data_IF_521592515741
#
_entry.id   IF_521592515741
#
_cell.length_a   1.000
_cell.length_b   1.000
_cell.length_c   1.000
_cell.angle_alpha   90.00
_cell.angle_beta   90.00
_cell.angle_gamma   90.00
#
_symmetry.space_group_name_H-M   'P 1'
#
loop_
_entity.id
_entity.type
_entity.pdbx_description
1 polymer ?
#
# COMPACT_ATOMS: atom_id res chain seq x y z
N UNK A 1 -31.88 -14.78 7.64
CA UNK A 1 -30.07 -14.42 7.95
C UNK A 1 -31.02 -13.38 9.65
N UNK A 2 -30.05 -13.52 10.18
CA UNK A 2 -30.41 -12.62 11.87
C UNK A 2 -29.38 -11.11 11.32
N UNK A 3 -30.09 -9.88 12.53
CA UNK A 3 -29.12 -8.67 11.89
C UNK A 3 -27.82 -8.68 11.91
N UNK A 4 -27.68 -9.54 12.88
CA UNK A 4 -25.98 -9.64 12.67
C UNK A 4 -25.05 -10.27 11.44
N UNK A 5 -25.91 -11.16 10.93
CA UNK A 5 -25.47 -11.88 9.60
C UNK A 5 -25.58 -10.52 8.87
N UNK A 6 -26.41 -9.67 8.68
CA UNK A 6 -26.80 -9.01 7.79
C UNK A 6 -25.69 -7.81 7.36
N UNK A 7 -25.80 -7.39 9.43
CA UNK A 7 -24.75 -6.34 8.94
C UNK A 7 -23.07 -7.07 8.71
N UNK A 8 -22.61 -8.33 9.32
CA UNK A 8 -21.74 -8.60 8.83
C UNK A 8 -21.23 -8.52 7.51
N UNK A 9 -22.39 -9.05 6.31
CA UNK A 9 -22.30 -8.93 5.04
C UNK A 9 -21.87 -7.58 4.37
N UNK A 10 -22.74 -6.41 4.98
CA UNK A 10 -23.46 -5.17 4.38
C UNK A 10 -21.49 -4.68 4.86
N UNK A 11 -21.05 -4.92 5.50
CA UNK A 11 -20.27 -4.34 6.23
C UNK A 11 -18.76 -5.41 5.21
N UNK A 12 -19.26 -6.42 5.21
CA UNK A 12 -17.97 -6.84 4.04
C UNK A 12 -18.18 -6.43 2.73
N UNK A 13 -19.25 -5.60 2.03
CA UNK A 13 -19.41 -5.91 0.74
C UNK A 13 -19.04 -4.54 0.54
N UNK A 14 -19.32 -3.37 1.50
CA UNK A 14 -18.87 -1.95 1.77
C UNK A 14 -17.05 -2.16 1.97
N UNK A 15 -16.28 -3.12 2.91
CA UNK A 15 -15.25 -2.75 2.93
C UNK A 15 -14.59 -3.59 1.73
N UNK A 16 -14.81 -4.39 0.68
CA UNK A 16 -14.28 -4.84 -0.01
C UNK A 16 -13.62 -3.75 -1.13
N UNK A 17 -12.62 -3.69 -1.61
CA UNK A 17 -12.07 -3.42 -3.00
C UNK A 17 -11.22 -4.23 -3.43
N UNK A 18 -11.56 -4.67 -5.37
CA UNK A 18 -10.85 -4.67 -5.62
C UNK A 18 -9.98 -3.77 -6.30
N UNK A 19 -8.88 -4.61 -5.81
CA UNK A 19 -7.39 -4.02 -5.61
C UNK A 19 -6.93 -4.48 -7.64
N UNK A 20 -7.07 -3.47 -7.88
CA UNK A 20 -6.53 -3.77 -9.36
C UNK A 20 -5.62 -2.66 -9.65
N UNK A 21 -4.52 -2.00 -8.22
CA UNK A 21 -3.78 -1.21 -8.73
C UNK A 21 -2.28 -2.20 -9.08
N UNK A 22 -1.72 -1.55 -9.53
CA UNK A 22 -0.32 -1.38 -9.72
C UNK A 22 0.89 -0.80 -8.51
N UNK A 23 1.71 -1.41 -8.49
CA UNK A 23 2.67 -0.79 -7.55
C UNK A 23 4.35 -0.17 -8.46
N UNK A 24 4.49 0.89 -8.27
CA UNK A 24 5.47 1.42 -8.97
C UNK A 24 6.51 1.82 -8.50
N UNK A 25 8.04 1.67 -8.41
CA UNK A 25 9.17 2.37 -8.28
C UNK A 25 9.52 3.31 -9.18
N UNK A 26 9.28 4.29 -8.76
CA UNK A 26 10.19 5.86 -9.96
C UNK A 26 11.38 5.72 -9.31
N UNK A 27 12.48 6.16 -9.88
CA UNK A 27 13.70 6.69 -9.02
C UNK A 27 13.73 8.10 -9.34
N UNK A 28 14.55 8.23 -8.76
CA UNK A 28 14.85 9.87 -8.44
C UNK A 28 16.04 10.78 -9.22
N UNK A 29 16.93 9.99 -9.61
CA UNK A 29 18.56 9.95 -10.00
C UNK A 29 19.31 9.93 -8.82
N UNK A 30 19.45 9.02 -8.02
CA UNK A 30 19.81 8.92 -6.85
C UNK A 30 19.15 10.27 -5.84
N UNK A 31 18.38 10.49 -5.72
CA UNK A 31 17.60 11.16 -4.93
C UNK A 31 17.49 12.91 -5.33
N UNK A 32 18.07 13.50 -6.66
CA UNK A 32 18.20 14.42 -7.03
C UNK A 32 17.01 15.13 -7.32
N UNK A 33 16.29 14.75 -7.75
CA UNK A 33 14.81 14.64 -7.94
C UNK A 33 13.76 14.57 -6.73
N UNK A 34 14.31 14.24 -5.64
CA UNK A 34 13.32 13.67 -4.94
C UNK A 34 12.32 14.64 -4.41
N UNK A 35 13.16 15.78 -4.03
CA UNK A 35 12.09 17.03 -3.57
C UNK A 35 11.31 17.70 -4.34
N UNK A 36 11.89 17.78 -5.79
CA UNK A 36 10.88 18.10 -6.52
C UNK A 36 9.53 17.31 -6.99
N UNK A 37 10.06 16.57 -7.11
CA UNK A 37 8.46 15.39 -7.06
C UNK A 37 7.44 14.88 -5.91
N UNK A 38 8.54 15.48 -4.52
CA UNK A 38 7.46 15.31 -3.78
C UNK A 38 7.03 16.38 -2.58
N UNK A 39 7.75 17.88 -2.92
CA UNK A 39 6.66 19.31 -3.11
C UNK A 39 5.62 19.40 -4.09
N UNK A 40 5.87 19.09 -5.33
CA UNK A 40 5.17 19.88 -6.81
C UNK A 40 4.18 18.23 -6.55
N UNK A 41 4.27 17.54 -6.20
CA UNK A 41 2.85 16.20 -6.84
C UNK A 41 2.71 15.51 -7.65
N UNK A 42 4.31 15.09 -8.25
CA UNK A 42 4.21 14.42 -9.56
C UNK A 42 5.30 13.59 -9.73
N UNK A 43 5.50 12.39 -10.49
CA UNK A 43 6.32 11.87 -10.62
C UNK A 43 6.83 12.06 -12.15
N UNK A 44 7.71 11.26 -12.77
CA UNK A 44 8.18 12.04 -14.37
C UNK A 44 9.54 11.33 -14.90
N UNK A 45 10.04 10.97 -16.49
CA UNK A 45 11.21 11.10 -16.42
C UNK A 45 11.72 11.79 -16.47
N UNK A 46 12.97 12.12 -16.21
CA UNK A 46 14.07 13.18 -16.53
C UNK A 46 14.60 13.38 -18.07
N UNK A 47 13.73 13.84 -18.75
CA UNK A 47 14.27 14.07 -19.99
C UNK A 47 13.55 15.49 -20.43
N UNK A 48 14.46 16.48 -21.11
CA UNK A 48 13.65 17.37 -21.16
C UNK A 48 12.83 17.61 -23.10
N UNK A 49 12.03 18.39 -22.94
CA UNK A 49 11.16 18.87 -24.17
C UNK A 49 11.28 17.65 -24.81
N UNK A 50 10.53 16.36 -24.44
CA UNK A 50 10.64 14.90 -25.08
C UNK A 50 9.05 15.33 -25.93
N UNK A 51 9.13 14.71 -27.16
CA UNK A 51 7.84 14.88 -27.78
C UNK A 51 6.89 13.52 -26.92
N UNK A 52 5.37 13.86 -26.50
CA UNK A 52 4.83 12.72 -26.43
C UNK A 52 3.43 12.30 -27.24
N UNK A 53 3.51 13.37 -28.70
CA UNK A 53 2.64 12.69 -29.44
C UNK A 53 2.87 11.19 -29.73
N UNK A 54 4.18 10.87 -30.12
CA UNK A 54 4.45 9.20 -30.39
C UNK A 54 4.02 7.99 -29.94
N UNK A 55 3.54 8.69 -28.64
CA UNK A 55 2.87 7.66 -27.49
C UNK A 55 1.30 7.40 -27.64
N UNK A 56 0.44 8.52 -27.89
CA UNK A 56 -0.50 8.54 -28.44
C UNK A 56 -0.83 7.67 -29.70
N UNK A 57 -0.12 7.63 -30.51
CA UNK A 57 -0.41 6.31 -32.04
C UNK A 57 0.11 4.98 -30.98
N UNK A 58 0.85 4.57 -30.05
CA UNK A 58 1.12 3.36 -29.52
C UNK A 58 0.25 2.82 -28.39
N UNK A 59 -0.76 4.04 -27.85
CA UNK A 59 -1.90 3.67 -27.31
C UNK A 59 -3.10 2.78 -27.66
N UNK A 60 -3.13 2.86 -29.45
CA UNK A 60 -3.84 2.29 -30.42
C UNK A 60 -3.83 1.10 -30.18
N UNK A 61 -3.01 0.47 -29.88
CA UNK A 61 -2.12 -0.82 -30.22
C UNK A 61 -2.56 -1.83 -28.74
N UNK A 62 -3.27 -2.89 -29.39
CA UNK A 62 -3.82 -3.44 -27.78
C UNK A 62 -2.62 -4.50 -27.94
N UNK A 63 -1.79 -5.07 -28.44
CA UNK A 63 -1.03 -6.26 -28.17
C UNK A 63 0.39 -5.33 -27.45
N UNK A 64 0.77 -5.91 -26.08
CA UNK A 64 2.08 -5.04 -25.32
C UNK A 64 3.28 -5.09 -26.44
N UNK A 65 3.36 -6.37 -26.77
CA UNK A 65 4.74 -6.57 -27.73
C UNK A 65 4.91 -5.79 -28.87
N UNK A 66 3.66 -5.70 -29.35
CA UNK A 66 4.17 -4.67 -30.67
C UNK A 66 3.85 -3.58 -30.12
N UNK A 67 2.58 -2.83 -29.20
CA UNK A 67 3.25 -1.66 -28.65
C UNK A 67 4.81 -1.41 -28.55
N UNK A 68 5.19 -2.70 -27.31
CA UNK A 68 6.64 -1.99 -27.38
C UNK A 68 7.56 -2.10 -28.35
N UNK A 69 7.84 -2.18 -29.09
CA UNK A 69 8.14 -2.34 -30.40
C UNK A 69 8.20 -1.30 -31.42
N UNK A 70 6.49 -0.95 -31.46
CA UNK A 70 6.37 0.58 -32.03
C UNK A 70 6.90 1.49 -31.87
N UNK A 71 6.73 1.62 -30.02
CA UNK A 71 7.10 2.72 -29.26
C UNK A 71 8.60 2.71 -29.06
N UNK A 72 9.73 1.51 -29.56
CA UNK A 72 11.27 1.79 -29.97
C UNK A 72 11.62 2.42 -30.98
N UNK A 73 10.87 2.08 -31.77
CA UNK A 73 11.22 2.22 -33.14
C UNK A 73 10.80 3.51 -33.55
N UNK A 74 9.77 4.13 -32.64
CA UNK A 74 9.51 5.55 -32.90
C UNK A 74 10.65 6.32 -32.27
N UNK A 75 10.95 5.74 -31.07
CA UNK A 75 12.45 6.73 -30.20
C UNK A 75 13.24 7.02 -31.39
N UNK A 76 14.10 5.45 -32.05
CA UNK A 76 15.05 5.35 -32.57
C UNK A 76 14.53 6.26 -33.81
N UNK A 77 13.17 6.76 -34.21
CA UNK A 77 13.28 7.57 -35.61
C UNK A 77 13.40 9.36 -35.27
N UNK A 78 12.46 9.64 -33.93
CA UNK A 78 13.07 10.74 -33.54
C UNK A 78 14.90 11.02 -32.79
N UNK A 79 15.18 10.04 -32.45
CA UNK A 79 16.68 10.18 -32.30
C UNK A 79 17.32 10.42 -33.09
N UNK A 80 16.92 9.88 -34.43
CA UNK A 80 17.53 10.12 -35.79
C UNK A 80 17.64 11.54 -36.52
N UNK A 81 16.30 11.87 -36.12
CA UNK A 81 15.71 13.59 -36.64
C UNK A 81 16.47 13.82 -35.62
N UNK A 82 16.52 13.83 -34.18
CA UNK A 82 16.89 14.73 -33.58
C UNK A 82 18.25 14.22 -32.63
N UNK A 83 19.39 14.53 -32.83
CA UNK A 83 20.31 13.45 -32.50
C UNK A 83 21.05 13.89 -31.26
N UNK A 84 20.31 15.60 -30.74
CA UNK A 84 20.83 15.92 -29.62
C UNK A 84 19.57 16.05 -28.29
N UNK A 85 18.07 14.84 -28.82
CA UNK A 85 17.24 14.86 -27.75
C UNK A 85 17.77 13.65 -27.02
N UNK A 86 18.82 12.66 -26.91
CA UNK A 86 19.07 11.87 -26.02
C UNK A 86 20.56 12.05 -26.09
N UNK A 87 21.46 11.38 -24.72
CA UNK A 87 22.89 11.21 -25.04
C UNK A 87 23.04 10.28 -25.44
N UNK A 88 22.40 8.88 -26.06
CA UNK A 88 22.87 8.29 -26.46
C UNK A 88 23.89 8.51 -28.05
N UNK A 89 24.81 7.15 -28.24
CA UNK A 89 25.40 7.38 -29.17
C UNK A 89 24.71 6.32 -29.89
N UNK A 90 24.68 6.11 -31.61
CA UNK A 90 23.76 5.68 -32.12
C UNK A 90 24.68 4.36 -32.77
N UNK A 91 26.15 4.38 -32.70
CA UNK A 91 27.39 3.83 -33.03
C UNK A 91 27.53 2.81 -32.09
N UNK A 92 27.14 2.84 -30.80
CA UNK A 92 27.21 2.00 -29.69
C UNK A 92 26.62 0.84 -30.49
N UNK A 93 27.12 -0.59 -29.97
CA UNK A 93 26.67 -1.43 -29.73
C UNK A 93 25.20 -1.57 -28.63
N UNK A 94 25.27 -1.18 -27.57
CA UNK A 94 24.16 -0.47 -26.48
C UNK A 94 23.41 -0.02 -27.01
N UNK A 95 23.21 0.87 -27.99
CA UNK A 95 22.39 1.99 -28.72
C UNK A 95 20.92 0.75 -28.52
N UNK A 96 20.53 -0.02 -29.12
CA UNK A 96 19.30 -0.64 -29.47
C UNK A 96 18.82 -1.18 -27.73
N UNK A 97 19.56 -1.70 -26.63
CA UNK A 97 19.25 -2.05 -25.67
C UNK A 97 18.97 -1.15 -25.00
N UNK A 98 19.70 0.44 -25.24
CA UNK A 98 19.19 1.40 -24.70
C UNK A 98 17.60 2.18 -25.03
N UNK A 99 17.76 2.41 -25.89
CA UNK A 99 16.35 2.39 -26.74
C UNK A 99 15.03 1.25 -26.26
N UNK A 100 15.34 0.67 -26.04
CA UNK A 100 14.53 -0.58 -25.75
C UNK A 100 13.98 -0.23 -24.11
N UNK A 101 15.06 -0.31 -23.37
CA UNK A 101 14.95 0.24 -21.93
C UNK A 101 14.24 1.55 -21.75
N UNK A 102 14.08 2.49 -22.54
CA UNK A 102 13.83 4.01 -22.65
C UNK A 102 12.23 3.51 -23.07
N UNK A 103 12.01 3.23 -24.17
CA UNK A 103 10.68 2.48 -24.69
C UNK A 103 9.84 1.77 -23.48
N UNK A 104 10.31 0.61 -22.71
CA UNK A 104 9.42 0.05 -21.66
C UNK A 104 9.31 1.10 -20.88
N UNK A 105 10.45 2.01 -20.39
CA UNK A 105 10.19 2.84 -19.27
C UNK A 105 8.71 3.75 -19.31
N UNK A 106 8.85 4.78 -20.88
CA UNK A 106 7.57 5.23 -21.34
C UNK A 106 6.68 4.14 -21.95
N UNK A 107 6.36 2.83 -21.63
CA UNK A 107 5.18 2.15 -21.95
C UNK A 107 4.77 2.20 -20.58
N UNK A 108 5.28 1.91 -19.33
CA UNK A 108 5.03 1.95 -18.32
C UNK A 108 4.44 3.51 -17.62
N UNK A 109 4.80 4.20 -17.35
CA UNK A 109 4.69 5.45 -17.17
C UNK A 109 3.43 5.91 -17.77
N UNK A 110 3.38 6.05 -19.22
CA UNK A 110 2.57 6.71 -19.82
C UNK A 110 0.72 5.94 -20.44
N UNK A 111 1.29 4.43 -20.40
CA UNK A 111 0.35 3.43 -20.88
C UNK A 111 0.13 2.48 -19.84
N UNK A 112 0.35 2.11 -19.14
CA UNK A 112 0.27 0.92 -17.85
C UNK A 112 -0.08 1.76 -16.67
N UNK A 113 0.41 2.71 -16.19
CA UNK A 113 0.38 2.96 -14.75
C UNK A 113 -1.31 3.72 -15.28
N UNK A 114 -1.86 3.49 -14.03
CA UNK A 114 -3.25 4.48 -13.66
C UNK A 114 -3.49 4.97 -12.78
N UNK A 115 -4.94 5.34 -12.96
CA UNK A 115 -5.23 6.20 -11.57
C UNK A 115 -5.79 5.55 -10.68
N UNK A 116 -5.20 5.39 -9.43
CA UNK A 116 -5.14 4.63 -8.15
C UNK A 116 -4.12 3.63 -8.19
N UNK A 117 -3.33 3.61 -9.00
CA UNK A 117 -2.03 2.91 -8.44
C UNK A 117 -1.13 3.13 -7.67
N UNK A 118 -0.33 3.05 -7.04
CA UNK A 118 0.98 3.01 -5.81
C UNK A 118 2.19 3.25 -6.61
N UNK A 119 2.43 4.51 -5.85
CA UNK A 119 3.79 4.90 -6.68
C UNK A 119 4.88 5.10 -5.23
N UNK A 120 6.12 4.44 -5.76
CA UNK A 120 7.23 4.53 -4.19
C UNK A 120 8.23 5.71 -5.19
N UNK A 121 8.81 6.72 -4.54
CA UNK A 121 10.15 7.72 -4.84
C UNK A 121 11.10 7.41 -3.77
N UNK A 122 12.33 6.71 -3.81
CA UNK A 122 13.10 7.23 -2.76
C UNK A 122 13.83 8.36 -2.83
N UNK A 123 14.51 8.67 -1.66
CA UNK A 123 15.38 10.01 -1.55
C UNK A 123 16.99 9.23 -1.79
N UNK A 124 18.10 10.50 -1.44
CA UNK A 124 19.26 10.01 -1.97
C UNK A 124 19.93 9.11 -0.34
N UNK A 125 20.73 8.01 -1.94
CA UNK A 125 20.55 6.69 -0.61
C UNK A 125 19.84 6.17 -0.32
N UNK A 126 18.35 6.66 -0.64
CA UNK A 126 16.99 5.67 -0.14
C UNK A 126 17.33 5.19 1.31
N UNK A 127 17.37 6.87 1.81
CA UNK A 127 17.35 7.15 3.53
C UNK A 127 16.01 7.35 3.48
N UNK A 128 15.13 7.59 3.23
CA UNK A 128 13.45 7.87 2.92
C UNK A 128 13.10 7.20 1.46
N UNK A 129 11.30 6.28 1.64
CA UNK A 129 11.08 6.64 0.83
C UNK A 129 9.26 7.23 0.97
N UNK A 130 9.11 7.61 -0.42
CA UNK A 130 7.85 8.19 -0.63
C UNK A 130 6.93 7.65 -1.18
N UNK A 131 5.28 6.84 -0.28
CA UNK A 131 4.78 6.60 -1.22
C UNK A 131 3.16 7.33 -1.69
N UNK A 132 3.03 7.18 -2.42
CA UNK A 132 1.52 8.11 -3.36
C UNK A 132 0.98 7.04 -3.90
N UNK A 133 -0.45 7.69 -4.08
CA UNK A 133 -1.49 7.27 -5.08
C UNK A 133 -1.51 8.64 -6.68
N UNK A 134 -1.41 7.60 -7.76
CA UNK A 134 -1.20 8.40 -9.03
C UNK A 134 -2.70 8.94 -9.15
N UNK A 135 -3.44 10.26 -9.29
CA UNK A 135 -4.25 10.77 -9.21
C UNK A 135 -5.00 11.16 -10.90
N UNK A 136 -4.61 10.87 -11.79
CA UNK A 136 -4.46 11.66 -12.90
C UNK A 136 -5.05 10.58 -13.89
N UNK A 137 -5.86 11.06 -15.04
CA UNK A 137 -6.19 10.19 -16.01
C UNK A 137 -5.42 9.94 -16.89
N UNK A 138 -4.57 10.71 -17.37
CA UNK A 138 -3.85 11.34 -18.46
C UNK A 138 -2.62 12.13 -17.85
N UNK A 139 -1.09 11.89 -18.46
CA UNK A 139 -0.37 12.60 -18.80
C UNK A 139 -0.40 14.06 -18.18
N UNK A 140 0.34 14.70 -17.37
CA UNK A 140 0.20 15.97 -16.80
C UNK A 140 0.54 17.05 -18.14
N UNK A 141 -0.23 17.97 -18.26
CA UNK A 141 0.40 19.14 -19.17
C UNK A 141 0.87 20.58 -19.30
N UNK A 142 1.05 20.50 -17.71
CA UNK A 142 1.85 21.66 -17.19
C UNK A 142 2.79 22.05 -17.74
N UNK A 143 3.01 23.23 -18.47
CA UNK A 143 4.20 23.81 -18.66
C UNK A 143 5.91 23.78 -17.96
N UNK A 144 4.76 24.41 -16.71
CA UNK A 144 6.51 24.88 -15.55
C UNK A 144 6.76 23.26 -15.32
N UNK A 145 6.41 22.11 -15.75
CA UNK A 145 6.58 20.39 -15.25
C UNK A 145 7.14 20.37 -16.85
N UNK A 146 6.87 20.01 -17.76
CA UNK A 146 6.64 19.76 -19.06
C UNK A 146 8.19 20.22 -19.68
N UNK A 147 8.66 21.58 -19.38
CA UNK A 147 9.99 21.77 -19.74
C UNK A 147 11.16 20.69 -19.46
N UNK A 148 11.48 21.17 -17.97
CA UNK A 148 12.33 19.76 -17.58
C UNK A 148 12.40 18.55 -17.63
N UNK A 149 10.80 17.84 -17.51
CA UNK A 149 10.79 16.66 -17.65
C UNK A 149 9.56 16.13 -18.26
N UNK A 150 9.65 14.82 -18.65
CA UNK A 150 8.70 14.30 -19.89
C UNK A 150 7.25 12.85 -18.86
N UNK A 151 6.00 12.88 -19.20
CA UNK A 151 5.56 11.87 -19.48
C UNK A 151 5.13 12.42 -18.12
N UNK A 152 4.40 13.40 -17.35
CA UNK A 152 4.05 13.10 -16.01
C UNK A 152 3.42 12.65 -15.66
N UNK A 153 3.30 12.45 -14.31
CA UNK A 153 2.05 11.70 -13.23
C UNK A 153 1.98 12.57 -12.13
N UNK A 154 0.40 13.11 -12.08
CA UNK A 154 0.15 13.47 -11.10
C UNK A 154 -0.24 12.38 -9.80
N UNK A 155 0.64 12.88 -8.65
CA UNK A 155 0.33 12.07 -7.07
C UNK A 155 -0.44 12.55 -6.09
N UNK A 156 -0.81 11.98 -5.46
CA UNK A 156 -1.29 12.31 -4.19
C UNK A 156 -0.60 11.48 -3.21
N UNK A 157 0.93 12.02 -2.17
CA UNK A 157 1.25 11.77 -1.57
C UNK A 157 0.72 10.89 0.09
N UNK A 158 1.03 9.98 0.24
CA UNK A 158 0.02 9.10 1.34
C UNK A 158 0.88 8.95 2.77
N UNK A 159 2.04 8.66 2.37
CA UNK A 159 3.49 8.67 3.37
C UNK A 159 4.73 8.92 3.06
N UNK A 160 5.25 8.78 4.03
CA UNK A 160 6.91 8.92 3.94
C UNK A 160 7.39 7.84 5.02
N UNK A 161 8.33 7.19 4.68
CA UNK A 161 8.74 5.93 5.60
C UNK A 161 10.50 5.89 5.28
N UNK A 162 10.91 6.45 6.85
CA UNK A 162 12.41 6.55 7.40
C UNK A 162 13.04 4.76 6.63
N UNK A 163 14.35 5.06 6.12
CA UNK A 163 15.50 3.76 6.05
C UNK A 163 15.35 2.92 7.52
N UNK A 164 15.04 3.49 8.54
CA UNK A 164 15.15 2.50 9.52
C UNK A 164 13.60 1.47 9.86
N UNK A 165 12.66 2.13 9.21
CA UNK A 165 11.42 1.37 9.70
C UNK A 165 11.01 0.19 8.51
N UNK A 166 11.67 0.69 6.73
CA UNK A 166 11.72 -0.62 5.73
C UNK A 166 11.94 -1.67 5.93
N UNK A 167 10.74 -2.66 5.95
CA UNK A 167 11.15 -4.29 5.88
C UNK A 167 11.91 -4.60 5.11
N UNK A 168 12.68 -5.32 5.20
CA UNK A 168 13.85 -6.22 4.61
C UNK A 168 13.25 -6.63 3.34
N UNK A 169 12.20 -7.05 3.05
CA UNK A 169 11.89 -7.16 1.84
C UNK A 169 11.55 -6.25 0.82
N UNK A 170 11.04 -4.94 1.29
CA UNK A 170 11.28 -3.94 0.64
C UNK A 170 12.35 -3.13 0.17
N UNK A 171 13.55 -3.19 0.76
CA UNK A 171 14.43 -3.24 -0.18
C UNK A 171 15.04 -4.12 -0.78
N UNK A 172 14.69 -4.97 -1.55
CA UNK A 172 14.31 -5.84 -2.44
C UNK A 172 14.24 -5.07 -3.58
N UNK A 173 12.99 -4.47 -3.65
CA UNK A 173 12.26 -4.06 -4.41
C UNK A 173 12.87 -2.39 -4.49
N UNK A 174 14.22 -1.98 -3.90
CA UNK A 174 15.21 -0.61 -4.62
C UNK A 174 16.37 -1.50 -5.10
N UNK A 175 16.05 -2.62 -5.23
CA UNK A 175 17.53 -3.17 -5.77
C UNK A 175 17.35 -3.18 -7.54
N UNK A 176 16.35 -2.82 -7.71
CA UNK A 176 15.72 -2.72 -9.57
C UNK A 176 16.61 -0.99 -9.89
N UNK A 177 17.37 -1.52 -11.39
CA UNK A 177 17.94 -0.23 -11.43
C UNK A 177 17.29 0.42 -12.56
N UNK A 178 16.19 0.44 -13.09
CA UNK A 178 15.66 0.81 -14.11
C UNK A 178 15.16 1.83 -13.33
N UNK A 179 14.77 3.72 -14.09
CA UNK A 179 13.98 4.39 -13.68
C UNK A 179 12.39 4.20 -13.19
N UNK A 180 12.21 3.35 -13.66
CA UNK A 180 10.37 3.06 -14.01
C UNK A 180 10.47 1.56 -13.16
N UNK A 181 10.37 0.78 -12.44
CA UNK A 181 10.14 -0.60 -12.36
C UNK A 181 8.54 -0.75 -12.19
N UNK A 182 8.20 -2.08 -12.49
CA UNK A 182 7.00 -2.24 -12.18
C UNK A 182 7.39 -3.42 -10.51
N UNK A 183 6.99 -3.06 -9.24
CA UNK A 183 7.38 -3.86 -8.24
C UNK A 183 5.70 -4.50 -7.20
N UNK A 184 4.68 -4.78 -8.02
CA UNK A 184 3.56 -5.23 -8.10
C UNK A 184 3.89 -6.23 -6.96
N UNK A 185 4.56 -6.98 -7.05
CA UNK A 185 4.83 -8.43 -6.44
C UNK A 185 5.43 -8.00 -4.94
N UNK A 186 5.39 -7.10 -4.72
CA UNK A 186 5.19 -6.20 -3.42
C UNK A 186 4.48 -5.66 -2.95
N UNK A 187 3.54 -5.40 -3.17
CA UNK A 187 2.10 -4.78 -3.30
C UNK A 187 2.04 -4.67 -1.55
N UNK A 188 1.69 -6.43 -1.00
CA UNK A 188 1.28 -6.63 0.72
C UNK A 188 2.13 -5.98 1.62
N UNK A 189 3.44 -6.29 1.03
CA UNK A 189 4.61 -5.31 1.51
C UNK A 189 4.58 -3.79 2.04
N UNK A 190 3.85 -3.38 0.60
CA UNK A 190 3.87 -1.93 0.74
C UNK A 190 3.30 -1.37 1.48
N UNK A 191 1.61 -2.14 1.07
CA UNK A 191 0.54 -1.24 2.20
C UNK A 191 0.37 -1.51 3.31
N UNK A 192 0.77 -2.81 4.11
CA UNK A 192 1.23 -2.77 4.98
C UNK A 192 1.92 -1.90 5.68
N UNK A 193 2.52 -0.17 5.39
CA UNK A 193 3.25 0.36 5.69
C UNK A 193 2.27 1.36 5.94
N UNK A 194 1.24 1.97 5.30
CA UNK A 194 0.21 2.86 5.95
C UNK A 194 -1.25 2.70 6.28
N UNK A 195 -1.11 1.27 6.20
CA UNK A 195 -2.82 0.99 6.65
C UNK A 195 -3.43 -0.02 7.27
N UNK A 196 -3.41 -0.54 8.44
CA UNK A 196 -4.20 -1.45 8.73
C UNK A 196 -5.29 -2.38 8.04
N UNK A 197 -5.76 -1.85 7.20
CA UNK A 197 -6.66 -2.70 6.06
C UNK A 197 -6.41 -2.65 5.07
N UNK A 198 -6.56 -3.71 4.00
CA UNK A 198 -6.33 -4.09 2.26
C UNK A 198 -6.90 -5.12 2.10
N UNK A 199 -7.11 -4.67 0.47
CA UNK A 199 -7.57 -5.91 -0.04
C UNK A 199 -6.55 -6.85 -1.41
N UNK A 200 -5.85 -7.45 -1.58
CA UNK A 200 -5.08 -8.01 -2.27
C UNK A 200 -5.26 -9.42 -3.45
N UNK A 201 -5.84 -9.56 -4.60
CA UNK A 201 -5.95 -10.57 -4.97
C UNK A 201 -7.17 -11.52 -4.48
N UNK A 202 -8.20 -10.81 -4.13
CA UNK A 202 -9.45 -11.36 -3.29
C UNK A 202 -9.05 -11.81 -1.61
N UNK A 203 -7.53 -11.75 -1.41
CA UNK A 203 -6.80 -11.78 -0.30
C UNK A 203 -7.60 -10.76 1.19
N UNK A 204 -8.02 -10.75 2.01
CA UNK A 204 -8.30 -9.85 2.83
C UNK A 204 -7.10 -9.82 3.83
N UNK A 205 -6.69 -8.10 4.10
CA UNK A 205 -5.54 -7.90 5.21
C UNK A 205 -6.16 -7.37 6.69
N UNK A 206 -5.76 -7.60 7.50
CA UNK A 206 -5.66 -6.76 9.06
C UNK A 206 -4.27 -6.64 9.25
N UNK A 207 -3.56 -5.45 9.24
CA UNK A 207 -2.41 -5.31 10.10
C UNK A 207 -2.75 -4.45 11.46
N UNK A 208 -1.59 -5.06 12.38
CA UNK A 208 -1.65 -4.38 12.91
C UNK A 208 -0.27 -4.33 13.68
N UNK A 209 0.30 -3.30 14.69
CA UNK A 209 1.85 -2.95 14.96
C UNK A 209 1.87 -3.99 16.35
N UNK A 210 2.96 -3.89 16.63
CA UNK A 210 3.80 -4.55 17.86
C UNK A 210 5.17 -3.83 18.46
N UNK A 211 4.96 -3.49 19.29
CA UNK A 211 5.89 -2.13 19.51
C UNK A 211 6.55 -2.21 20.81
N UNK A 212 6.53 -3.51 21.27
CA UNK A 212 7.46 -3.70 22.64
C UNK A 212 8.68 -4.35 22.39
N UNK A 213 9.34 -3.95 23.23
CA UNK A 213 10.65 -3.79 23.17
C UNK A 213 11.50 -5.15 23.25
N UNK A 214 10.61 -5.49 23.87
CA UNK A 214 10.96 -7.74 23.80
C UNK A 214 9.67 -7.71 23.70
N UNK A 215 9.31 -8.72 23.00
CA UNK A 215 7.88 -9.69 22.35
C UNK A 215 7.52 -11.08 23.01
N UNK A 216 6.71 -11.06 24.38
CA UNK A 216 6.42 -12.10 24.79
C UNK A 216 6.05 -12.89 24.26
N UNK A 217 6.77 -14.25 23.52
CA UNK A 217 5.90 -15.29 23.06
C UNK A 217 4.31 -15.55 23.99
N UNK A 218 4.24 -15.34 24.58
CA UNK A 218 3.02 -15.81 26.17
C UNK A 218 1.82 -15.12 25.27
N UNK A 219 2.26 -13.83 25.36
CA UNK A 219 1.32 -12.34 25.64
C UNK A 219 0.99 -12.69 23.98
N UNK A 220 1.77 -12.43 22.76
CA UNK A 220 1.63 -12.68 22.14
C UNK A 220 0.33 -13.35 21.19
N UNK A 221 0.86 -14.78 21.44
CA UNK A 221 -0.25 -15.90 21.32
C UNK A 221 -1.39 -15.75 22.10
N UNK A 222 -1.43 -14.98 23.15
CA UNK A 222 -2.43 -14.64 23.99
C UNK A 222 -3.64 -13.88 23.43
N UNK A 223 -2.99 -12.89 23.18
CA UNK A 223 -3.61 -11.76 22.39
C UNK A 223 -4.41 -12.35 21.34
N UNK A 224 -3.28 -13.59 20.05
CA UNK A 224 -3.98 -13.85 19.04
C UNK A 224 -5.32 -14.83 19.44
N UNK A 225 -5.16 -15.87 20.40
CA UNK A 225 -5.93 -16.46 20.58
C UNK A 225 -7.06 -15.85 21.58
N UNK A 226 -6.80 -14.68 22.14
CA UNK A 226 -8.75 -14.18 22.77
C UNK A 226 -9.74 -13.65 21.32
N UNK A 227 -8.63 -13.26 20.41
CA UNK A 227 -9.37 -12.67 19.12
C UNK A 227 -9.93 -13.50 17.80
N UNK A 228 -8.79 -14.95 17.54
CA UNK A 228 -9.39 -15.96 17.38
C UNK A 228 -10.68 -17.02 17.63
N UNK A 229 -11.17 -16.80 19.37
CA UNK A 229 -11.51 -17.55 20.28
C UNK A 229 -12.95 -16.57 20.09
N UNK A 230 -13.12 -15.67 20.38
CA UNK A 230 -14.31 -14.77 20.20
C UNK A 230 -14.42 -14.22 19.07
N UNK A 231 -13.77 -14.68 17.81
CA UNK A 231 -14.76 -14.92 16.63
C UNK A 231 -15.13 -16.30 16.13
N UNK A 232 -14.76 -17.43 16.77
CA UNK A 232 -15.18 -18.26 16.88
C UNK A 232 -16.81 -18.58 17.86
N UNK A 233 -16.73 -18.04 18.92
CA UNK A 233 -17.59 -18.10 19.87
C UNK A 233 -19.12 -17.45 19.03
N UNK A 234 -18.69 -15.96 18.69
CA UNK A 234 -19.45 -15.21 17.85
C UNK A 234 -20.02 -15.67 16.57
N UNK A 235 -19.08 -16.73 15.83
CA UNK A 235 -19.64 -17.24 14.57
C UNK A 235 -20.55 -18.59 14.72
N UNK A 236 -20.37 -18.74 16.06
CA UNK A 236 -21.24 -20.38 16.60
C UNK A 236 -22.79 -19.50 16.96
N UNK A 237 -22.67 -18.52 17.87
CA UNK A 237 -23.77 -17.88 18.79
C UNK A 237 -24.69 -17.33 17.40
N UNK A 238 -24.16 -16.59 16.43
CA UNK A 238 -24.94 -16.29 15.00
C UNK A 238 -24.88 -16.76 13.79
N UNK A 239 -24.38 -18.26 14.46
CA UNK A 239 -24.71 -19.25 12.57
C UNK A 239 -24.29 -18.70 11.58
N UNK A 240 -22.76 -18.15 11.67
CA UNK A 240 -22.02 -17.31 10.31
C UNK A 240 -21.41 -18.12 9.42
N UNK A 241 -20.99 -19.57 9.78
CA UNK A 241 -20.43 -20.86 9.34
C UNK A 241 -18.69 -20.17 9.08
N UNK A 242 -17.96 -19.24 9.75
CA UNK A 242 -17.17 -19.10 9.95
C UNK A 242 -16.09 -19.52 10.82
N UNK A 243 -14.98 -20.51 10.24
CA UNK A 243 -13.89 -21.38 11.59
C UNK A 243 -13.07 -20.04 11.18
N UNK A 244 -12.02 -19.69 12.73
CA UNK A 244 -11.08 -18.86 13.08
C UNK A 244 -9.74 -19.92 12.40
N UNK A 245 -9.78 -20.86 12.20
CA UNK A 245 -8.57 -21.82 11.43
C UNK A 245 -8.13 -21.52 10.47
N UNK A 246 -9.72 -21.01 9.53
CA UNK A 246 -8.99 -20.46 8.18
C UNK A 246 -8.30 -19.05 8.33
N UNK A 247 -8.28 -18.65 9.40
CA UNK A 247 -7.43 -16.78 9.06
C UNK A 247 -5.62 -17.23 9.76
N UNK A 248 -5.26 -17.43 8.52
CA UNK A 248 -3.72 -17.21 8.69
C UNK A 248 -3.16 -15.54 9.24
N UNK A 249 -2.29 -16.25 9.98
CA UNK A 249 -1.35 -15.14 10.58
C UNK A 249 0.43 -14.71 10.39
N UNK A 250 0.53 -14.06 9.83
CA UNK A 250 1.91 -13.74 9.33
C UNK A 250 2.62 -12.29 10.43
N UNK A 251 3.60 -12.59 11.11
CA UNK A 251 3.98 -11.81 11.84
C UNK A 251 5.87 -11.64 11.55
N UNK A 252 5.91 -10.36 11.84
CA UNK A 252 7.43 -10.12 11.68
C UNK A 252 8.09 -9.99 13.34
N UNK A 253 8.50 -10.54 13.78
CA UNK A 253 9.25 -10.92 15.31
C UNK A 253 10.02 -9.49 16.13
N UNK A 254 10.51 -9.02 14.95
CA UNK A 254 11.59 -8.07 15.19
C UNK A 254 10.40 -6.83 15.43
N UNK A 255 11.25 -6.24 16.80
CA UNK A 255 10.19 -4.83 17.02
C UNK A 255 11.04 -3.34 16.87
N UNK A 256 10.22 -2.49 15.97
CA UNK A 256 8.40 -2.86 15.99
C UNK A 256 8.51 -3.43 14.86
N UNK A 257 7.08 -4.45 14.83
CA UNK A 257 6.59 -5.52 14.36
C UNK A 257 5.56 -5.53 13.93
N UNK A 258 5.07 -6.09 12.73
CA UNK A 258 3.90 -6.37 12.57
C UNK A 258 3.29 -7.62 12.37
N UNK A 259 1.93 -7.63 12.74
CA UNK A 259 0.85 -9.17 12.64
C UNK A 259 -0.50 -8.69 11.38
N UNK A 260 -0.28 -9.77 10.54
CA UNK A 260 -1.28 -9.57 9.36
C UNK A 260 -2.35 -10.85 9.84
N UNK A 261 -3.50 -10.50 10.15
CA UNK A 261 -4.78 -11.41 9.46
C UNK A 261 -5.47 -11.65 8.32
N UNK A 262 -4.72 -12.89 7.76
CA UNK A 262 -5.13 -12.89 6.62
C UNK A 262 -6.18 -13.91 6.13
N UNK A 263 -7.33 -13.59 5.55
CA UNK A 263 -8.52 -14.75 4.94
C UNK A 263 -9.53 -14.09 3.88
N UNK A 264 -10.79 -14.91 3.99
CA UNK A 264 -11.56 -14.24 3.27
C UNK A 264 -12.40 -12.61 3.58
N UNK A 265 -13.25 -11.83 3.65
CA UNK A 265 -13.68 -10.47 3.50
C UNK A 265 -14.31 -10.85 5.12
N UNK A 266 -15.23 -11.67 5.25
CA UNK A 266 -15.79 -12.03 6.28
C UNK A 266 -15.32 -12.23 7.53
N UNK A 267 -14.19 -13.18 7.36
CA UNK A 267 -13.50 -13.64 8.35
C UNK A 267 -12.38 -12.78 9.11
N UNK A 268 -11.99 -11.74 8.18
CA UNK A 268 -11.14 -10.75 8.12
C UNK A 268 -12.22 -9.47 9.07
N UNK A 269 -13.25 -8.95 8.59
CA UNK A 269 -13.84 -7.37 8.97
C UNK A 269 -14.22 -8.22 10.17
N UNK A 270 -14.75 -9.77 10.64
CA UNK A 270 -15.57 -9.58 11.96
C UNK A 270 -14.23 -9.88 12.90
N UNK A 271 -12.71 -9.91 12.34
CA UNK A 271 -11.64 -10.06 13.50
C UNK A 271 -11.39 -8.89 13.89
N UNK A 272 -11.58 -7.86 13.00
CA UNK A 272 -11.06 -6.23 13.03
C UNK A 272 -12.19 -5.93 14.12
N UNK A 273 -13.56 -6.21 13.97
CA UNK A 273 -14.57 -5.73 14.88
C UNK A 273 -14.61 -6.02 15.69
N UNK A 274 -13.96 -7.79 16.46
CA UNK A 274 -13.84 -8.43 17.78
C UNK A 274 -12.41 -7.44 18.25
N UNK A 275 -11.04 -7.03 17.40
CA UNK A 275 -9.72 -6.32 17.69
C UNK A 275 -10.52 -5.27 18.09
N UNK A 276 -11.37 -4.78 17.59
CA UNK A 276 -11.78 -3.18 18.15
C UNK A 276 -12.82 -2.70 19.62
N UNK A 277 -13.45 -3.87 19.16
CA UNK A 277 -14.78 -4.45 20.54
C UNK A 277 -13.84 -4.34 21.60
N UNK A 278 -12.44 -5.48 21.59
CA UNK A 278 -12.26 -5.63 23.01
C UNK A 278 -11.03 -4.72 23.42
N UNK A 279 -10.11 -4.22 22.38
CA UNK A 279 -9.44 -2.87 22.81
C UNK A 279 -10.57 -2.00 23.52
N UNK A 280 -12.03 -1.84 23.68
CA UNK A 280 -12.25 -0.99 24.27
C UNK A 280 -12.55 0.29 23.63
N UNK A 281 -12.19 0.63 22.05
CA UNK A 281 -12.48 1.55 21.25
C UNK A 281 -10.90 2.65 21.19
N UNK A 282 -10.14 1.64 21.63
CA UNK A 282 -8.18 2.26 21.73
C UNK A 282 -7.95 1.62 20.38
N UNK A 283 -8.28 1.25 19.46
CA UNK A 283 -8.01 0.33 18.51
C UNK A 283 -8.95 0.77 17.29
N UNK A 284 -8.46 2.32 16.44
CA UNK A 284 -9.52 2.39 15.69
C UNK A 284 -9.27 2.53 14.24
N UNK A 285 -10.27 2.31 13.51
CA UNK A 285 -10.05 2.72 12.01
C UNK A 285 -10.87 3.59 10.96
N UNK A 286 -10.70 4.62 10.97
CA UNK A 286 -11.14 5.87 10.46
C UNK A 286 -11.17 5.37 8.75
N UNK A 287 -10.61 5.24 8.29
CA UNK A 287 -10.78 5.17 6.95
C UNK A 287 -11.56 4.12 6.59
N UNK A 288 -11.77 2.83 6.84
CA UNK A 288 -12.23 2.04 7.05
C UNK A 288 -13.93 2.34 7.40
N UNK A 289 -14.31 3.06 8.55
CA UNK A 289 -14.89 3.80 8.71
C UNK A 289 -15.99 4.74 7.82
N UNK A 290 -15.44 5.19 6.91
CA UNK A 290 -15.28 6.33 6.16
C UNK A 290 -16.05 5.40 4.78
N UNK A 291 -14.97 4.93 4.96
CA UNK A 291 -15.38 3.72 3.74
C UNK A 291 -16.79 2.95 3.62
N UNK A 292 -16.76 2.33 4.61
CA UNK A 292 -18.42 1.89 5.08
C UNK A 292 -19.57 2.27 5.21
N UNK A 293 -19.54 4.06 5.51
CA UNK A 293 -20.70 4.98 5.58
C UNK A 293 -21.36 4.57 7.17
N UNK A 294 -20.17 3.70 8.40
CA UNK A 294 -20.42 3.58 9.26
C UNK A 294 -20.97 1.77 9.80
N UNK A 295 -20.99 1.37 8.78
CA UNK A 295 -21.67 -0.32 9.16
C UNK A 295 -20.75 -1.15 9.72
N UNK A 296 -18.92 -0.40 9.60
CA UNK A 296 -17.89 -1.13 10.30
C UNK A 296 -18.21 -1.21 11.68
N UNK A 297 -18.74 0.53 12.26
CA UNK A 297 -18.88 0.87 13.66
C UNK A 297 -19.99 0.65 14.32
N UNK A 298 -21.28 0.02 13.15
CA UNK A 298 -22.00 -0.78 13.83
C UNK A 298 -21.72 -2.17 13.83
N UNK A 299 -21.17 -2.31 13.35
CA UNK A 299 -20.75 -4.24 13.60
C UNK A 299 -19.85 -4.18 14.96
N UNK A 300 -19.68 -3.17 15.34
CA UNK A 300 -18.35 -3.20 16.49
C UNK A 300 -19.33 -2.92 17.77
N UNK A 301 -20.17 -2.35 17.28
CA UNK A 301 -21.53 -2.49 18.47
C UNK A 301 -21.99 -3.37 18.54
N UNK A 302 -22.09 -4.10 17.40
CA UNK A 302 -22.83 -5.26 17.60
C UNK A 302 -22.32 -6.50 18.33
N UNK A 303 -20.72 -6.86 17.86
CA UNK A 303 -19.99 -6.92 18.86
C UNK A 303 -19.96 -6.90 20.34
N UNK A 304 -19.80 -5.32 21.04
CA UNK A 304 -19.90 -5.09 22.41
C UNK A 304 -21.09 -5.41 22.55
N UNK A 305 -22.58 -5.24 22.41
CA UNK A 305 -23.42 -5.67 22.94
C UNK A 305 -23.24 -7.44 23.02
N UNK A 306 -22.89 -8.01 22.25
CA UNK A 306 -22.50 -9.49 22.48
C UNK A 306 -21.56 -9.74 23.95
N UNK A 307 -20.84 -8.94 23.65
CA UNK A 307 -19.75 -9.10 24.72
C UNK A 307 -20.17 -8.80 26.00
N UNK A 308 -20.71 -7.37 25.99
CA UNK A 308 -21.44 -7.50 27.11
C UNK A 308 -22.40 -8.32 28.16
N UNK A 309 -23.36 -8.64 27.36
CA UNK A 309 -24.15 -9.71 27.86
C UNK A 309 -23.84 -10.72 28.49
N UNK A 310 -22.31 -11.43 28.64
CA UNK A 310 -21.65 -12.04 29.77
C UNK A 310 -20.57 -11.32 30.14
N UNK A 311 -20.49 -11.77 31.34
CA UNK A 311 -19.47 -11.49 32.40
C UNK A 311 -18.53 -11.92 32.19
N UNK A 312 -18.14 -13.39 31.64
CA UNK A 312 -17.04 -13.89 31.17
C UNK A 312 -16.38 -13.42 29.94
N UNK A 313 -17.50 -13.28 29.07
CA UNK A 313 -17.02 -12.87 27.95
C UNK A 313 -16.50 -10.85 28.15
N UNK A 314 -16.76 -10.08 29.27
CA UNK A 314 -15.69 -8.86 29.91
C UNK A 314 -14.85 -9.09 30.01
N UNK A 315 -14.47 -10.07 31.16
CA UNK A 315 -13.13 -10.75 31.23
C UNK A 315 -12.14 -11.13 30.29
N UNK A 316 -12.49 -11.54 29.39
CA UNK A 316 -11.84 -11.38 27.75
C UNK A 316 -10.97 -10.28 27.30
N UNK A 317 -12.03 -8.96 27.67
CA UNK A 317 -11.45 -7.86 27.35
C UNK A 317 -10.68 -7.23 27.84
N UNK A 318 -10.46 -7.70 29.35
CA UNK A 318 -10.09 -7.22 30.09
C UNK A 318 -8.23 -7.50 30.02
N UNK A 319 -7.94 -9.27 29.97
CA UNK A 319 -6.97 -10.05 29.58
C UNK A 319 -6.63 -9.26 27.88
N UNK A 320 -7.01 -8.80 26.82
CA UNK A 320 -6.71 -8.44 25.89
C UNK A 320 -6.28 -6.85 25.70
N UNK A 321 -6.78 -6.45 26.25
CA UNK A 321 -6.66 -4.67 26.89
C UNK A 321 -4.88 -4.83 27.77
N UNK A 322 -5.18 -6.00 28.87
CA UNK A 322 -3.64 -6.34 29.22
C UNK A 322 -2.21 -6.61 28.33
N UNK A 323 -2.75 -7.44 27.52
CA UNK A 323 -1.61 -7.68 26.74
C UNK A 323 -1.28 -6.71 25.32
N UNK A 324 -2.26 -6.09 24.78
CA UNK A 324 -2.17 -5.50 24.27
C UNK A 324 -1.41 -4.14 24.24
N UNK A 325 -2.00 -3.72 25.97
CA UNK A 325 -0.94 -2.90 26.27
C UNK A 325 0.55 -2.83 26.38
N UNK A 326 0.70 -4.45 27.14
CA UNK A 326 2.23 -4.75 27.36
C UNK A 326 2.74 -4.73 25.84
N UNK A 327 2.33 -5.48 24.91
CA UNK A 327 2.85 -5.81 23.39
C UNK A 327 2.94 -4.40 23.09
N UNK A 328 2.30 -3.13 23.42
CA UNK A 328 2.07 -1.85 23.01
C UNK A 328 1.43 -1.80 21.37
N UNK A 329 0.23 -2.26 21.14
CA UNK A 329 -0.45 -2.72 20.02
C UNK A 329 -0.92 -1.81 19.32
N UNK A 330 -0.90 -1.20 18.13
CA UNK A 330 -2.00 -0.11 17.85
C UNK A 330 -2.17 -0.35 16.34
N UNK A 331 -3.30 0.10 15.92
CA UNK A 331 -3.37 0.23 14.44
C UNK A 331 -2.15 0.89 13.99
N UNK A 332 -1.96 0.36 12.23
CA UNK A 332 -0.83 1.26 11.59
C UNK A 332 -0.66 2.45 11.54
N UNK A 333 -2.20 3.19 11.01
CA UNK A 333 -2.16 4.39 10.95
C UNK A 333 -2.14 4.95 12.44
N UNK A 334 -2.19 4.72 13.74
CA UNK A 334 -1.87 5.88 14.72
C UNK A 334 -0.84 5.45 15.53
N UNK A 335 0.15 4.16 15.08
CA UNK A 335 1.45 4.00 15.15
C UNK A 335 2.60 4.84 14.06
N UNK A 336 1.70 5.09 13.02
CA UNK A 336 2.72 6.09 12.03
C UNK A 336 2.40 7.52 11.93
N UNK A 337 1.33 7.95 13.01
CA UNK A 337 0.79 9.21 13.22
C UNK A 337 2.01 9.45 14.60
N UNK A 338 2.18 8.59 15.56
CA UNK A 338 3.00 8.58 16.55
C UNK A 338 4.87 8.97 16.20
N UNK A 339 5.07 8.44 15.08
CA UNK A 339 6.19 8.08 14.80
C UNK A 339 6.59 9.59 13.96
N UNK A 340 5.94 9.98 13.32
CA UNK A 340 5.74 11.48 12.31
C UNK A 340 5.61 12.45 13.74
N UNK A 341 4.94 12.49 14.58
CA UNK A 341 5.29 13.46 15.63
C UNK A 341 6.78 13.45 16.47
N UNK A 342 7.14 12.27 16.61
CA UNK A 342 8.41 12.15 17.32
C UNK A 342 9.58 12.47 16.38
N UNK A 343 9.45 12.45 14.95
CA UNK A 343 10.45 12.55 14.27
C UNK A 343 10.39 13.87 13.61
N UNK A 344 9.69 14.58 13.75
CA UNK A 344 9.14 16.19 13.65
C UNK A 344 9.90 16.67 14.80
N UNK A 345 9.67 16.21 16.27
CA UNK A 345 10.67 16.78 17.27
C UNK A 345 12.17 16.46 18.12
N UNK A 346 12.76 15.73 16.78
CA UNK A 346 14.37 15.31 16.73
C UNK A 346 14.86 16.25 15.81
N UNK A 347 14.03 17.29 14.98
CA UNK A 347 15.00 18.04 14.38
C UNK A 347 14.77 19.29 14.55
N UNK A 348 14.50 19.39 15.58
CA UNK A 348 14.16 21.03 16.88
C UNK A 348 15.23 20.43 17.66
#
# INVERSE_FOLDING_TARGET
>A
MNEFQQLLELATEASATTNTKKYWLVRTDDGANYNTFSERSFVALNLQNFPIGFVNAARQIENPRERLSVLKNSLMQLHQQQPNLLSYDSTDSSYSSNMGRLASQISSISLEMNRGDIVLIPSQGASVLKIGRIVDVDLATDVAITRHFSFARKVEWIKEISKRRLEANLYKALGAHQAICDISKYASVIERNYTSYFVIDDEYHYVLTVNAETVSAYELTALVQNVLKTVNEISYDFNLGIDAKDIKISINVNSPGKMDFISTGKKVILTMAVAAALAGGTLTYEHLEVKTDGLFGSLVDAVNRWKNAEQKRRQNQELFDLYKTSLNVKSVEDWNAMLDEAEEHSED
#
